data_IF_477518716794
#
_entry.id   IF_477518716794
#
_cell.length_a   1.000
_cell.length_b   1.000
_cell.length_c   1.000
_cell.angle_alpha   90.00
_cell.angle_beta   90.00
_cell.angle_gamma   90.00
#
_symmetry.space_group_name_H-M   'P 1'
#
loop_
_entity.id
_entity.type
_entity.pdbx_description
1 polymer ?
#
# COMPACT_ATOMS: atom_id res chain seq x y z
N UNK A 1 -52.78 60.83 -0.13
CA UNK A 1 -53.40 61.01 -0.86
C UNK A 1 -53.46 60.32 -2.53
N UNK A 2 -54.11 60.17 -3.14
CA UNK A 2 -54.43 59.20 -4.12
C UNK A 2 -54.27 60.07 -5.82
N UNK A 3 -53.65 59.58 -7.05
CA UNK A 3 -54.17 58.20 -7.82
C UNK A 3 -53.91 57.10 -8.29
N UNK A 4 -53.72 55.80 -8.69
CA UNK A 4 -54.70 55.16 -9.09
C UNK A 4 -54.70 55.11 -10.73
N UNK A 5 -54.98 54.34 -11.65
CA UNK A 5 -55.43 53.23 -11.40
C UNK A 5 -55.45 52.27 -12.37
N UNK A 6 -55.09 50.97 -12.32
CA UNK A 6 -55.71 49.35 -13.04
C UNK A 6 -55.42 49.29 -14.45
N UNK A 7 -55.05 47.82 -14.75
CA UNK A 7 -55.93 46.72 -14.46
C UNK A 7 -55.02 45.40 -15.67
N UNK A 8 -55.53 44.13 -14.54
CA UNK A 8 -55.20 42.66 -14.96
C UNK A 8 -56.41 42.05 -15.82
N UNK A 9 -56.38 40.79 -15.67
CA UNK A 9 -55.79 39.62 -15.23
C UNK A 9 -55.27 38.06 -16.20
N UNK A 10 -55.52 37.33 -15.76
CA UNK A 10 -55.53 35.87 -16.04
C UNK A 10 -54.53 35.21 -17.66
N UNK A 11 -53.41 33.69 -17.56
CA UNK A 11 -53.91 32.78 -16.85
C UNK A 11 -54.60 31.34 -17.77
N UNK A 12 -53.89 30.52 -16.97
CA UNK A 12 -54.09 28.93 -17.78
C UNK A 12 -53.50 28.67 -19.51
N UNK A 13 -53.75 27.29 -20.09
CA UNK A 13 -53.22 26.20 -19.27
C UNK A 13 -52.85 24.98 -20.64
N UNK A 14 -52.03 23.86 -20.19
CA UNK A 14 -52.13 22.99 -20.85
C UNK A 14 -52.79 22.14 -22.46
N UNK A 15 -51.56 21.60 -22.82
CA UNK A 15 -51.92 20.14 -23.63
C UNK A 15 -51.89 20.65 -24.57
N UNK A 16 -50.94 19.88 -25.78
CA UNK A 16 -51.13 18.70 -26.75
C UNK A 16 -52.04 19.02 -28.21
N UNK A 17 -51.62 19.07 -29.20
CA UNK A 17 -51.77 17.91 -30.24
C UNK A 17 -51.01 17.67 -31.81
N UNK A 18 -50.32 16.46 -31.87
CA UNK A 18 -50.70 15.97 -33.30
C UNK A 18 -50.42 16.66 -34.49
N UNK A 19 -50.28 15.81 -35.92
CA UNK A 19 -49.87 14.64 -36.15
C UNK A 19 -49.08 14.35 -37.54
N UNK A 20 -49.07 13.16 -38.16
CA UNK A 20 -48.73 12.86 -39.35
C UNK A 20 -46.95 12.30 -39.26
N UNK A 21 -46.31 11.69 -39.79
CA UNK A 21 -47.18 10.74 -40.92
C UNK A 21 -47.09 9.20 -40.61
N UNK A 22 -48.56 8.64 -40.87
CA UNK A 22 -48.33 7.08 -40.84
C UNK A 22 -47.80 6.46 -42.23
N UNK A 23 -47.16 5.16 -42.24
CA UNK A 23 -47.80 4.34 -43.20
C UNK A 23 -47.85 3.24 -42.75
N UNK A 24 -48.77 2.06 -42.50
CA UNK A 24 -49.24 0.63 -41.90
C UNK A 24 -49.52 0.12 -43.09
N UNK A 25 -48.87 -1.50 -42.93
CA UNK A 25 -49.66 -2.61 -43.07
C UNK A 25 -48.82 -3.68 -42.41
N UNK A 26 -49.08 -4.50 -41.54
CA UNK A 26 -50.06 -5.75 -41.20
C UNK A 26 -49.36 -6.97 -42.47
N UNK A 27 -49.26 -8.40 -41.98
CA UNK A 27 -49.70 -8.30 -40.89
C UNK A 27 -48.41 -9.38 -40.23
N UNK A 28 -48.70 -10.10 -38.77
CA UNK A 28 -49.74 -11.31 -38.23
C UNK A 28 -49.25 -11.70 -36.88
N UNK A 29 -49.68 -12.70 -36.35
CA UNK A 29 -49.60 -12.79 -34.93
C UNK A 29 -48.42 -14.04 -34.92
N UNK A 30 -48.26 -14.58 -33.95
CA UNK A 30 -48.63 -14.67 -32.11
C UNK A 30 -47.47 -14.92 -31.55
N UNK A 31 -47.65 -14.55 -29.84
CA UNK A 31 -47.42 -15.71 -28.75
C UNK A 31 -45.39 -15.22 -28.33
N UNK A 32 -45.16 -14.18 -27.39
CA UNK A 32 -45.31 -14.69 -26.73
C UNK A 32 -44.54 -13.37 -25.45
N UNK A 33 -44.88 -12.86 -24.45
CA UNK A 33 -44.53 -11.94 -23.40
C UNK A 33 -43.04 -12.00 -22.82
N UNK A 34 -42.10 -11.17 -22.89
CA UNK A 34 -41.05 -11.13 -21.94
C UNK A 34 -41.29 -9.97 -20.84
N UNK A 35 -41.18 -9.94 -19.74
CA UNK A 35 -40.60 -8.66 -18.99
C UNK A 35 -39.48 -7.95 -19.07
N UNK A 36 -39.38 -6.76 -19.05
CA UNK A 36 -37.78 -5.72 -18.95
C UNK A 36 -36.88 -6.36 -17.82
N UNK A 37 -36.14 -7.04 -17.99
CA UNK A 37 -34.94 -7.02 -16.90
C UNK A 37 -33.79 -6.35 -17.04
N UNK A 38 -33.08 -5.74 -15.37
CA UNK A 38 -32.65 -4.99 -15.02
C UNK A 38 -31.05 -5.56 -15.18
N UNK A 39 -30.70 -4.60 -15.24
CA UNK A 39 -28.82 -4.47 -15.47
C UNK A 39 -27.92 -5.72 -15.09
N UNK A 40 -28.70 -6.20 -14.05
CA UNK A 40 -27.56 -7.41 -13.44
C UNK A 40 -27.59 -8.46 -14.42
N UNK A 41 -28.52 -8.88 -15.48
CA UNK A 41 -28.79 -9.81 -16.73
C UNK A 41 -27.42 -9.68 -17.54
N UNK A 42 -26.72 -9.09 -17.82
CA UNK A 42 -25.49 -8.55 -19.26
C UNK A 42 -24.19 -9.10 -17.78
N UNK A 43 -24.24 -8.96 -17.04
CA UNK A 43 -22.72 -9.35 -15.92
C UNK A 43 -22.74 -10.66 -15.51
N UNK A 44 -23.85 -11.52 -15.83
CA UNK A 44 -23.91 -13.46 -15.26
C UNK A 44 -23.51 -13.85 -16.90
N UNK A 45 -23.52 -13.33 -17.91
CA UNK A 45 -23.33 -14.23 -19.32
C UNK A 45 -21.74 -13.44 -19.53
N UNK A 46 -21.18 -12.73 -18.93
CA UNK A 46 -19.93 -12.42 -18.95
C UNK A 46 -18.74 -13.83 -18.09
N UNK A 47 -19.51 -13.56 -16.97
CA UNK A 47 -19.10 -14.61 -15.90
C UNK A 47 -18.84 -16.04 -16.29
N UNK A 48 -20.02 -16.17 -17.21
CA UNK A 48 -20.18 -17.83 -17.56
C UNK A 48 -18.71 -18.20 -19.16
N UNK A 49 -18.72 -17.31 -19.27
CA UNK A 49 -17.53 -17.25 -20.37
C UNK A 49 -16.03 -17.76 -19.59
N UNK A 50 -15.46 -16.83 -18.58
CA UNK A 50 -14.49 -17.00 -17.70
C UNK A 50 -14.66 -18.39 -17.59
N UNK A 51 -15.64 -19.08 -16.60
CA UNK A 51 -15.94 -20.00 -15.91
C UNK A 51 -15.69 -21.13 -16.87
N UNK A 52 -15.87 -21.42 -17.80
CA UNK A 52 -15.54 -22.62 -18.57
C UNK A 52 -14.03 -22.59 -19.48
N UNK A 53 -13.73 -21.42 -19.29
CA UNK A 53 -12.05 -21.28 -19.69
C UNK A 53 -11.42 -21.87 -18.27
N UNK A 54 -12.08 -21.57 -17.45
CA UNK A 54 -11.15 -21.63 -15.97
C UNK A 54 -11.38 -23.58 -15.83
N UNK A 55 -12.08 -24.31 -16.24
CA UNK A 55 -12.38 -25.85 -15.99
C UNK A 55 -11.72 -26.59 -16.64
N UNK A 56 -10.79 -25.89 -18.31
CA UNK A 56 -10.82 -26.55 -18.92
C UNK A 56 -9.34 -26.47 -19.26
N UNK A 57 -8.25 -25.56 -18.25
CA UNK A 57 -7.42 -25.06 -17.32
C UNK A 57 -6.99 -26.29 -16.42
N UNK A 58 -8.06 -26.37 -15.91
CA UNK A 58 -7.53 -26.67 -14.49
C UNK A 58 -7.79 -28.18 -14.94
N UNK A 59 -8.80 -28.51 -16.06
CA UNK A 59 -8.50 -30.24 -16.82
C UNK A 59 -7.61 -30.52 -17.06
N UNK A 60 -6.42 -29.22 -17.64
CA UNK A 60 -4.92 -29.77 -18.47
C UNK A 60 -4.39 -29.80 -17.66
N UNK A 61 -4.33 -29.07 -16.31
CA UNK A 61 -3.45 -28.97 -14.73
C UNK A 61 -3.53 -30.49 -14.28
N UNK A 62 -4.41 -31.43 -14.27
CA UNK A 62 -4.80 -32.57 -13.64
C UNK A 62 -3.94 -33.36 -14.50
N UNK A 63 -3.68 -33.42 -15.27
CA UNK A 63 -2.48 -34.39 -16.28
C UNK A 63 -1.63 -34.10 -16.29
N UNK A 64 -0.61 -32.82 -15.47
CA UNK A 64 0.63 -32.86 -15.41
C UNK A 64 0.31 -33.02 -13.51
N UNK A 65 1.35 -34.21 -13.25
CA UNK A 65 1.14 -34.71 -11.95
C UNK A 65 1.54 -33.66 -10.51
N UNK A 66 0.91 -33.30 -10.09
CA UNK A 66 0.93 -32.70 -8.96
C UNK A 66 1.71 -32.90 -8.12
N UNK A 67 1.44 -34.08 -7.69
CA UNK A 67 2.77 -35.06 -6.66
C UNK A 67 4.14 -34.73 -6.86
N UNK A 68 4.28 -34.82 -8.27
CA UNK A 68 5.86 -34.38 -8.83
C UNK A 68 5.97 -32.98 -8.75
N UNK A 69 5.41 -32.07 -9.08
CA UNK A 69 5.12 -30.65 -8.75
C UNK A 69 5.67 -30.06 -7.42
N UNK A 70 5.09 -30.60 -6.42
CA UNK A 70 5.36 -31.11 -4.77
C UNK A 70 6.52 -31.67 -4.56
N UNK A 71 6.86 -33.15 -4.91
CA UNK A 71 7.80 -33.15 -4.85
C UNK A 71 9.25 -33.01 -5.20
N UNK A 72 8.93 -31.93 -6.11
CA UNK A 72 10.50 -31.02 -6.84
C UNK A 72 10.53 -29.82 -5.54
N UNK A 73 9.36 -29.08 -5.10
CA UNK A 73 9.64 -27.85 -4.25
C UNK A 73 10.16 -28.19 -3.17
N UNK A 74 9.45 -29.80 -2.04
CA UNK A 74 9.94 -29.93 -1.26
C UNK A 74 11.50 -30.30 -1.55
N UNK A 75 12.06 -30.75 -2.51
CA UNK A 75 13.51 -31.54 -2.09
C UNK A 75 14.76 -30.33 -2.42
N UNK A 76 14.21 -29.16 -2.80
CA UNK A 76 15.45 -27.81 -2.69
C UNK A 76 16.00 -27.32 -1.49
N UNK A 77 14.82 -27.13 -0.53
CA UNK A 77 15.17 -26.54 0.34
C UNK A 77 15.98 -26.82 1.53
N UNK A 78 17.49 -26.80 1.33
CA UNK A 78 18.49 -27.47 2.46
C UNK A 78 18.12 -27.08 4.11
N UNK A 79 17.74 -25.92 4.82
CA UNK A 79 18.10 -24.53 5.48
C UNK A 79 16.57 -24.70 6.13
N UNK A 80 15.35 -25.44 6.20
CA UNK A 80 14.10 -25.66 6.66
C UNK A 80 13.22 -23.68 7.09
N UNK A 81 13.96 -22.95 5.85
CA UNK A 81 13.44 -21.90 6.01
C UNK A 81 12.00 -22.12 5.43
N UNK A 82 10.63 -21.32 5.27
CA UNK A 82 9.30 -21.50 4.64
C UNK A 82 9.61 -20.55 3.62
N UNK A 83 8.73 -21.04 2.50
CA UNK A 83 9.00 -20.64 1.19
C UNK A 83 8.03 -19.46 0.85
N UNK A 84 7.43 -18.67 1.96
CA UNK A 84 6.79 -17.17 1.97
C UNK A 84 7.05 -16.80 3.18
N UNK A 85 7.36 -15.39 3.07
CA UNK A 85 7.83 -14.18 4.33
C UNK A 85 6.66 -14.50 5.27
N UNK A 86 5.42 -14.43 4.53
CA UNK A 86 4.41 -14.68 5.82
C UNK A 86 3.99 -15.98 6.65
N UNK A 87 4.86 -16.73 6.49
CA UNK A 87 5.60 -18.18 7.74
C UNK A 87 6.85 -17.94 8.45
N UNK A 88 6.89 -17.08 8.41
CA UNK A 88 8.96 -16.76 8.74
C UNK A 88 8.18 -16.08 10.52
N UNK A 89 9.18 -16.71 11.45
CA UNK A 89 9.21 -16.82 12.84
C UNK A 89 10.49 -16.66 13.32
N UNK A 90 10.70 -15.95 14.43
CA UNK A 90 12.18 -15.70 15.24
C UNK A 90 13.47 -16.95 15.15
N UNK A 91 13.68 -17.98 14.66
CA UNK A 91 14.26 -19.23 14.13
C UNK A 91 14.72 -19.27 12.99
N UNK A 92 13.96 -18.34 11.85
CA UNK A 92 14.22 -18.11 10.78
C UNK A 92 15.00 -16.79 10.58
N UNK A 93 14.69 -16.10 11.05
CA UNK A 93 16.12 -14.37 11.68
C UNK A 93 16.64 -15.16 12.18
N UNK A 94 17.01 -16.26 13.25
CA UNK A 94 18.54 -16.52 13.14
C UNK A 94 19.23 -17.32 12.23
N UNK A 95 18.54 -17.96 11.49
CA UNK A 95 19.23 -18.56 10.21
C UNK A 95 19.40 -17.75 9.55
N UNK A 96 18.94 -16.22 9.32
CA UNK A 96 19.21 -15.16 8.38
C UNK A 96 20.24 -14.29 9.09
N UNK A 97 20.78 -14.63 10.29
CA UNK A 97 21.36 -13.26 11.07
C UNK A 97 20.62 -12.09 11.37
N UNK A 98 19.28 -12.21 11.39
CA UNK A 98 18.65 -10.63 10.98
C UNK A 98 18.23 -10.72 12.55
N UNK A 99 18.90 -9.23 13.10
CA UNK A 99 18.33 -8.69 14.39
C UNK A 99 17.18 -7.70 14.82
N UNK A 100 16.25 -7.31 15.26
CA UNK A 100 15.98 -6.16 15.51
C UNK A 100 16.59 -5.12 16.97
N UNK A 101 16.40 -4.03 16.85
CA UNK A 101 16.75 -3.12 17.81
C UNK A 101 16.18 -1.67 17.77
N UNK A 102 15.58 -1.75 18.89
CA UNK A 102 14.85 -0.34 19.13
C UNK A 102 16.21 0.93 18.72
N UNK A 103 15.56 2.16 18.25
CA UNK A 103 16.49 3.03 17.25
C UNK A 103 16.23 3.90 19.13
N UNK A 104 18.07 4.86 19.02
CA UNK A 104 18.06 5.25 20.09
C UNK A 104 17.58 6.94 19.99
N UNK A 105 17.48 7.55 18.29
CA UNK A 105 16.90 8.63 18.47
C UNK A 105 16.01 8.50 16.94
N UNK A 106 14.28 8.98 16.58
CA UNK A 106 14.16 9.24 15.24
C UNK A 106 14.74 9.12 14.33
N UNK A 107 15.84 9.68 13.88
CA UNK A 107 16.65 10.29 12.84
C UNK A 107 17.62 9.28 12.46
N UNK A 108 17.56 7.98 13.56
CA UNK A 108 18.51 6.37 13.49
C UNK A 108 17.83 5.99 11.83
N UNK A 109 16.51 5.84 12.23
CA UNK A 109 15.29 5.29 11.36
C UNK A 109 14.51 6.29 10.08
N UNK A 110 14.18 7.23 10.86
CA UNK A 110 13.87 8.34 9.64
C UNK A 110 14.65 9.55 9.02
N UNK A 111 14.76 9.43 7.99
CA UNK A 111 15.92 10.56 7.07
C UNK A 111 15.79 11.84 7.65
N UNK A 112 16.55 12.37 8.10
CA UNK A 112 16.80 14.08 8.40
C UNK A 112 16.54 14.90 6.90
N UNK A 113 15.67 15.65 7.15
CA UNK A 113 15.27 16.38 5.88
C UNK A 113 14.93 17.64 6.23
N UNK A 114 15.35 18.95 6.25
CA UNK A 114 15.61 20.01 6.63
C UNK A 114 14.07 20.36 6.15
N UNK A 115 13.24 21.37 7.39
CA UNK A 115 12.00 21.77 7.71
C UNK A 115 11.26 22.18 6.28
N UNK A 116 12.03 22.95 5.95
CA UNK A 116 11.97 24.39 4.82
C UNK A 116 11.33 22.91 3.60
N UNK A 117 12.02 21.65 3.36
CA UNK A 117 12.02 21.02 2.69
C UNK A 117 10.57 20.46 2.84
N UNK A 118 9.94 19.98 3.92
CA UNK A 118 9.20 19.58 3.95
C UNK A 118 7.51 20.31 4.11
N UNK A 119 7.58 21.33 4.39
CA UNK A 119 6.94 22.27 4.52
C UNK A 119 6.02 22.62 3.71
N UNK A 120 5.89 22.36 2.37
CA UNK A 120 4.95 22.47 1.14
C UNK A 120 4.28 21.02 0.54
N UNK A 121 4.54 19.91 1.56
CA UNK A 121 4.13 18.85 1.34
C UNK A 121 3.22 18.57 2.55
N UNK A 122 3.66 18.94 3.97
CA UNK A 122 3.41 19.20 5.24
C UNK A 122 1.61 20.34 5.54
N UNK A 123 1.64 21.44 4.86
CA UNK A 123 0.74 22.05 4.65
C UNK A 123 -0.22 21.87 3.87
N UNK A 124 -0.28 20.76 3.09
CA UNK A 124 -1.41 20.15 2.22
C UNK A 124 -2.25 19.13 3.33
N UNK A 125 -1.47 18.92 4.56
CA UNK A 125 -1.62 17.84 5.21
C UNK A 125 -2.10 18.63 6.98
N UNK A 126 -1.95 19.71 7.15
CA UNK A 126 -2.30 20.63 8.26
C UNK A 126 -3.79 20.48 8.64
N UNK A 127 -4.55 20.36 7.63
CA UNK A 127 -6.12 20.33 7.16
C UNK A 127 -6.85 18.52 7.95
N UNK A 128 -6.20 17.84 7.99
CA UNK A 128 -6.16 16.07 8.49
C UNK A 128 -5.49 15.89 10.13
N UNK A 129 -4.70 17.09 10.49
CA UNK A 129 -4.12 16.98 11.83
C UNK A 129 -5.45 16.75 12.80
N UNK A 130 -6.30 17.85 12.52
CA UNK A 130 -7.53 17.64 13.62
C UNK A 130 -7.57 17.09 14.94
N UNK A 131 -7.26 18.64 15.86
CA UNK A 131 -6.42 18.53 17.11
C UNK A 131 -8.22 18.10 18.36
N UNK A 132 -8.90 18.15 17.87
CA UNK A 132 -10.14 17.81 18.29
C UNK A 132 -10.67 16.34 18.40
N UNK A 133 -10.39 15.53 17.25
CA UNK A 133 -10.12 14.22 17.02
C UNK A 133 -9.05 13.76 17.25
N UNK A 134 -9.45 12.98 18.50
CA UNK A 134 -8.76 11.90 19.15
C UNK A 134 -9.30 10.59 19.35
N UNK A 135 -9.01 9.55 19.90
CA UNK A 135 -9.05 8.09 19.62
C UNK A 135 -10.30 7.61 20.76
N UNK A 136 -10.68 8.59 21.69
CA UNK A 136 -12.01 8.64 22.81
C UNK A 136 -13.28 9.06 21.21
N UNK A 137 -12.94 10.38 20.74
CA UNK A 137 -13.97 10.55 19.88
C UNK A 137 -14.57 9.72 18.76
N UNK A 138 -13.10 8.72 18.27
CA UNK A 138 -12.93 7.95 16.92
C UNK A 138 -13.73 7.06 17.41
N UNK A 139 -13.46 6.39 18.99
CA UNK A 139 -14.37 5.26 19.59
C UNK A 139 -15.78 5.52 19.96
N UNK A 140 -16.67 6.50 19.84
CA UNK A 140 -17.55 6.50 19.94
C UNK A 140 -18.22 6.39 18.78
N UNK A 141 -19.23 4.83 18.86
CA UNK A 141 -20.47 4.01 17.86
C UNK A 141 -21.26 5.25 17.49
N UNK A 142 -21.80 5.83 17.58
CA UNK A 142 -22.15 7.19 17.44
C UNK A 142 -21.81 8.47 16.77
N UNK A 143 -20.40 8.38 16.65
CA UNK A 143 -19.58 9.13 15.57
C UNK A 143 -20.04 9.72 14.74
N UNK A 144 -19.96 10.61 13.65
CA UNK A 144 -20.78 11.13 12.54
C UNK A 144 -19.47 12.28 12.24
N UNK A 145 -18.94 12.45 11.35
CA UNK A 145 -18.04 13.36 11.18
C UNK A 145 -18.95 14.52 10.07
N UNK A 146 -20.18 13.80 9.47
CA UNK A 146 -20.72 15.10 8.75
C UNK A 146 -21.32 16.17 9.97
N UNK A 147 -21.84 15.98 11.64
CA UNK A 147 -21.98 16.86 12.28
C UNK A 147 -20.88 17.65 12.55
N UNK A 148 -19.61 17.51 12.29
CA UNK A 148 -18.88 18.49 12.57
C UNK A 148 -18.43 19.61 11.78
N UNK A 149 -19.05 20.87 11.96
CA UNK A 149 -19.20 22.33 11.11
C UNK A 149 -18.03 22.96 10.96
N UNK A 150 -17.36 22.49 11.47
CA UNK A 150 -15.67 22.67 11.21
C UNK A 150 -14.92 22.18 10.30
N UNK A 151 -15.19 20.54 9.36
CA UNK A 151 -14.80 19.58 9.03
C UNK A 151 -15.57 20.18 7.61
N UNK A 152 -15.41 21.17 6.89
CA UNK A 152 -16.12 21.37 5.63
C UNK A 152 -15.75 20.72 4.36
N UNK A 153 -14.14 19.91 4.49
CA UNK A 153 -13.87 19.33 3.30
C UNK A 153 -14.40 17.82 3.14
N UNK A 154 -15.46 17.27 2.01
CA UNK A 154 -15.52 15.84 1.69
C UNK A 154 -14.15 14.87 2.02
N UNK A 155 -13.18 15.62 1.31
CA UNK A 155 -11.73 14.38 1.36
C UNK A 155 -11.10 14.56 2.94
N UNK A 156 -11.25 15.48 3.89
CA UNK A 156 -11.11 15.45 5.50
C UNK A 156 -11.66 14.46 5.99
N UNK A 157 -13.42 14.91 5.64
CA UNK A 157 -14.58 13.74 6.17
C UNK A 157 -14.02 12.60 5.79
N UNK A 158 -14.24 12.15 4.70
CA UNK A 158 -13.23 10.63 4.12
C UNK A 158 -12.39 10.08 4.78
N UNK A 159 -11.25 11.10 5.00
CA UNK A 159 -10.24 10.72 6.08
C UNK A 159 -10.83 9.92 7.82
N UNK A 160 -11.31 10.97 8.12
CA UNK A 160 -11.87 10.76 9.45
C UNK A 160 -12.78 9.59 9.38
N UNK A 161 -13.78 9.48 8.49
CA UNK A 161 -14.66 8.05 8.24
C UNK A 161 -13.40 6.85 8.18
N UNK A 162 -12.95 6.65 7.29
CA UNK A 162 -12.03 5.78 7.37
C UNK A 162 -10.88 5.35 8.72
N UNK A 163 -10.48 6.50 9.67
CA UNK A 163 -9.50 6.19 10.74
C UNK A 163 -11.06 5.79 11.55
N UNK A 164 -12.52 6.39 11.65
CA UNK A 164 -12.78 6.22 12.40
C UNK A 164 -13.52 4.57 12.40
N UNK A 165 -13.45 4.26 11.23
CA UNK A 165 -14.12 2.55 11.04
C UNK A 165 -12.37 2.06 11.47
N UNK A 166 -11.32 2.09 11.47
CA UNK A 166 -10.32 1.61 11.67
C UNK A 166 -10.37 1.33 13.03
N UNK A 167 -10.98 2.72 14.59
CA UNK A 167 -10.66 2.33 15.33
C UNK A 167 -11.67 1.66 16.28
N UNK A 168 -13.00 1.38 15.58
CA UNK A 168 -14.19 1.08 16.06
C UNK A 168 -14.07 -0.62 15.55
N UNK A 169 -13.28 -1.10 14.60
CA UNK A 169 -13.15 -2.50 14.59
C UNK A 169 -11.61 -2.48 14.77
N UNK A 170 -10.67 -2.09 14.71
CA UNK A 170 -9.21 -2.52 15.67
C UNK A 170 -9.58 -3.21 16.65
N UNK A 171 -10.81 -3.51 17.88
CA UNK A 171 -10.98 -3.93 18.56
C UNK A 171 -11.63 -5.33 18.42
N UNK A 172 -12.01 -5.72 17.31
CA UNK A 172 -12.29 -6.89 16.80
C UNK A 172 -11.09 -7.64 16.90
N UNK A 173 -11.19 -8.66 16.77
CA UNK A 173 -9.94 -10.32 16.83
C UNK A 173 -9.32 -10.09 15.99
N UNK A 174 -7.59 -10.69 16.26
CA UNK A 174 -6.87 -11.04 14.85
C UNK A 174 -7.17 -11.82 14.24
N UNK A 175 -7.11 -11.11 12.96
CA UNK A 175 -7.76 -11.92 11.77
C UNK A 175 -9.48 -11.17 11.25
N UNK A 176 -9.50 -10.31 11.68
CA UNK A 176 -10.71 -9.60 11.74
C UNK A 176 -10.61 -8.45 10.45
N UNK A 177 -10.83 -8.14 9.03
CA UNK A 177 -10.78 -7.09 8.16
C UNK A 177 -9.89 -5.99 7.90
N UNK A 178 -8.40 -6.59 7.71
CA UNK A 178 -7.28 -6.24 7.05
C UNK A 178 -7.55 -4.32 6.07
N UNK A 179 -8.98 -4.60 5.48
CA UNK A 179 -9.55 -4.19 4.80
C UNK A 179 -9.68 -2.58 5.02
N UNK A 180 -10.01 -2.42 6.34
CA UNK A 180 -9.78 -1.07 6.86
C UNK A 180 -9.10 -0.30 6.92
N UNK A 181 -7.75 -0.66 7.65
CA UNK A 181 -6.68 0.13 7.51
C UNK A 181 -5.99 -0.09 6.18
N UNK A 182 -5.89 -1.24 5.61
CA UNK A 182 -5.42 -0.48 4.08
C UNK A 182 -6.04 0.22 3.13
N UNK A 183 -7.73 0.58 3.38
CA UNK A 183 -8.13 1.75 2.85
C UNK A 183 -8.24 2.67 2.98
N UNK A 184 -6.97 3.06 4.60
CA UNK A 184 -7.22 4.32 5.09
C UNK A 184 -5.73 4.54 4.80
N UNK A 185 -4.81 3.02 4.81
CA UNK A 185 -3.33 3.63 4.36
C UNK A 185 -2.84 3.89 2.58
N UNK A 186 -4.09 2.89 1.57
CA UNK A 186 -3.84 3.66 0.75
C UNK A 186 -4.32 4.74 0.22
N UNK A 187 -5.27 5.66 1.24
CA UNK A 187 -5.95 6.84 0.92
C UNK A 187 -4.98 7.95 1.80
N UNK A 188 -4.19 7.51 2.69
CA UNK A 188 -2.77 8.23 2.71
C UNK A 188 -1.33 8.25 2.06
N UNK A 189 -1.55 7.48 1.37
CA UNK A 189 -0.13 7.33 0.51
C UNK A 189 -0.51 8.03 -0.61
N UNK A 190 -1.93 7.95 -1.02
CA UNK A 190 -2.28 8.64 -2.49
C UNK A 190 -2.09 10.06 -2.18
N UNK A 191 -2.38 10.77 -1.00
CA UNK A 191 -2.46 12.30 -0.62
C UNK A 191 -1.21 12.64 -0.39
N UNK A 192 0.29 11.78 -0.03
CA UNK A 192 1.59 12.37 -0.61
C UNK A 192 1.96 11.94 -1.94
N UNK A 193 1.65 11.49 -2.48
CA UNK A 193 1.25 10.91 -4.06
C UNK A 193 0.74 11.82 -5.31
N UNK A 194 0.22 13.16 -4.76
CA UNK A 194 -0.67 13.86 -5.53
C UNK A 194 -0.44 14.40 -7.02
N UNK A 195 -1.16 14.27 -8.10
CA UNK A 195 -1.18 14.53 -9.56
C UNK A 195 0.05 15.10 -10.19
N UNK A 196 0.38 16.49 -9.25
CA UNK A 196 0.49 17.61 -9.60
C UNK A 196 2.17 17.59 -9.65
N UNK A 197 2.90 16.07 -8.76
CA UNK A 197 4.25 15.76 -8.48
C UNK A 197 4.41 14.15 -9.01
N UNK A 198 3.71 14.19 -9.89
CA UNK A 198 3.98 12.96 -11.22
C UNK A 198 5.15 12.97 -11.47
N UNK A 199 6.26 12.29 -11.31
CA UNK A 199 7.26 11.50 -11.81
C UNK A 199 7.85 10.36 -11.43
N UNK A 200 8.00 10.19 -9.90
CA UNK A 200 8.78 9.01 -9.45
C UNK A 200 8.71 8.15 -8.40
N UNK A 201 7.83 8.21 -7.93
CA UNK A 201 7.49 7.16 -6.22
C UNK A 201 5.85 6.22 -7.19
N UNK A 202 6.01 5.15 -7.48
CA UNK A 202 5.13 4.18 -7.84
C UNK A 202 4.83 3.41 -6.50
N UNK A 203 3.43 3.58 -6.20
CA UNK A 203 2.95 2.59 -5.20
C UNK A 203 2.68 1.07 -6.27
N UNK A 204 3.22 0.31 -5.38
CA UNK A 204 2.59 -0.99 -6.12
C UNK A 204 1.79 -1.54 -5.00
N UNK A 205 0.28 -2.05 -5.12
CA UNK A 205 -0.18 -2.64 -3.88
C UNK A 205 0.14 -4.59 -4.03
N UNK A 206 0.26 -5.24 -3.51
CA UNK A 206 0.74 -6.91 -3.36
C UNK A 206 1.83 -6.99 -4.69
N UNK A 207 3.13 -6.19 -4.31
CA UNK A 207 4.39 -6.90 -5.60
C UNK A 207 4.99 -7.87 -5.09
N UNK A 208 4.65 -9.30 -5.69
CA UNK A 208 5.94 -10.41 -5.50
C UNK A 208 7.31 -10.21 -5.57
N UNK A 209 7.61 -10.10 -4.35
CA UNK A 209 9.39 -10.33 -4.12
C UNK A 209 10.09 -11.34 -3.68
N UNK A 210 11.08 -11.38 -4.41
CA UNK A 210 11.60 -12.98 -3.65
C UNK A 210 13.41 -12.57 -3.57
N UNK A 211 13.48 -13.46 -2.08
CA UNK A 211 14.94 -13.97 -1.70
C UNK A 211 15.43 -15.12 -2.49
N UNK A 212 16.71 -15.21 -2.85
CA UNK A 212 17.39 -16.04 -3.58
C UNK A 212 18.09 -16.26 -2.65
N UNK A 213 18.40 -17.70 -1.98
CA UNK A 213 19.16 -18.49 -1.18
C UNK A 213 20.00 -20.00 -1.93
N UNK A 214 21.03 -20.13 -1.95
CA UNK A 214 21.70 -20.81 -2.74
C UNK A 214 21.56 -22.28 -2.13
N UNK A 215 20.93 -23.49 -2.22
CA UNK A 215 21.10 -24.45 -1.76
C UNK A 215 19.62 -24.21 -0.71
N UNK A 216 19.10 -23.16 -0.43
CA UNK A 216 17.87 -23.03 0.37
C UNK A 216 16.48 -23.02 -1.07
N UNK A 217 16.56 -22.12 -1.61
CA UNK A 217 15.45 -22.31 -2.89
C UNK A 217 15.13 -20.86 -2.82
N UNK A 218 13.94 -20.79 -3.14
CA UNK A 218 13.27 -19.04 -3.10
C UNK A 218 12.37 -19.37 -2.11
N UNK A 219 12.41 -18.16 -1.26
CA UNK A 219 11.38 -17.50 -0.09
C UNK A 219 10.34 -16.50 -1.21
N UNK A 220 9.98 -16.12 -1.44
CA UNK A 220 8.49 -15.35 -1.77
C UNK A 220 8.02 -14.46 -0.59
N UNK A 221 7.64 -12.93 -0.93
CA UNK A 221 7.03 -12.19 -0.52
C UNK A 221 5.88 -11.54 -0.94
N UNK A 222 4.77 -10.86 -0.61
CA UNK A 222 4.03 -10.36 -1.29
C UNK A 222 3.49 -9.07 0.20
N UNK A 223 4.34 -7.94 -0.09
CA UNK A 223 4.08 -6.84 0.90
C UNK A 223 2.84 -6.09 0.38
N UNK A 224 2.77 -5.61 1.69
CA UNK A 224 1.28 -4.71 1.40
C UNK A 224 1.22 -3.89 0.03
N UNK A 225 2.25 -2.94 0.66
CA UNK A 225 2.19 -1.63 -0.71
C UNK A 225 3.92 -1.50 -0.47
N UNK A 226 4.32 -1.43 -1.84
CA UNK A 226 6.00 -1.22 -1.96
C UNK A 226 5.72 0.24 -2.67
N UNK A 227 6.73 1.28 -2.28
CA UNK A 227 6.41 2.30 -2.56
C UNK A 227 8.61 2.60 -3.86
N UNK A 228 8.63 2.22 -4.84
CA UNK A 228 9.54 2.41 -5.51
C UNK A 228 9.75 3.99 -6.01
N UNK A 229 11.25 4.15 -6.24
CA UNK A 229 11.66 5.61 -6.74
C UNK A 229 12.39 5.50 -8.09
N UNK A 230 12.42 5.63 -9.15
CA UNK A 230 13.42 4.98 -10.44
C UNK A 230 13.86 3.59 -10.25
N UNK A 231 12.92 2.69 -9.82
CA UNK A 231 13.56 0.87 -9.57
C UNK A 231 14.30 0.98 -8.42
N UNK A 232 14.36 1.65 -7.59
CA UNK A 232 14.66 1.34 -5.92
C UNK A 232 13.31 1.24 -5.37
N UNK A 233 12.92 0.07 -4.97
CA UNK A 233 12.23 -0.24 -4.11
C UNK A 233 13.17 0.31 -2.64
N UNK A 234 11.76 1.32 -1.74
CA UNK A 234 12.42 1.98 -0.31
C UNK A 234 11.81 2.27 0.71
N UNK A 235 10.41 2.17 0.17
CA UNK A 235 9.30 1.97 1.51
C UNK A 235 8.88 0.87 1.63
N UNK A 236 8.22 0.13 2.35
CA UNK A 236 7.58 -1.06 2.52
C UNK A 236 6.35 -0.81 3.64
N UNK A 237 5.16 -1.18 2.97
CA UNK A 237 4.38 -1.42 4.38
C UNK A 237 3.54 -2.65 4.38
N UNK A 238 3.83 -2.90 5.83
CA UNK A 238 3.57 -4.65 6.29
C UNK A 238 2.82 -4.61 7.56
N UNK A 239 1.35 -5.04 6.77
CA UNK A 239 0.37 -4.91 7.51
C UNK A 239 -0.18 -6.87 7.85
N UNK A 240 0.75 -8.07 8.28
CA UNK A 240 0.32 -9.21 8.24
C UNK A 240 1.01 -9.85 9.41
N UNK A 241 0.47 -11.23 9.88
CA UNK A 241 0.59 -12.11 10.82
C UNK A 241 1.30 -11.47 12.32
N UNK A 242 0.51 -10.87 12.88
CA UNK A 242 0.73 -9.50 14.32
C UNK A 242 0.36 -10.65 15.11
N UNK A 243 1.24 -11.72 15.50
CA UNK A 243 1.10 -12.46 17.03
C UNK A 243 2.33 -12.45 17.75
N UNK A 244 2.51 -12.29 19.05
CA UNK A 244 3.57 -12.76 20.20
C UNK A 244 4.79 -13.89 19.08
N UNK A 245 4.23 -14.91 18.82
CA UNK A 245 5.21 -15.72 18.40
C UNK A 245 5.43 -15.22 17.25
N UNK A 246 4.73 -14.76 16.38
CA UNK A 246 6.01 -13.90 14.64
C UNK A 246 7.09 -12.83 15.29
N UNK A 247 6.70 -12.02 16.66
CA UNK A 247 7.34 -10.94 17.10
C UNK A 247 6.40 -9.82 16.65
N UNK A 248 5.30 -10.26 16.45
CA UNK A 248 4.40 -9.10 16.83
C UNK A 248 4.61 -8.75 14.86
N UNK A 249 4.49 -9.62 14.14
CA UNK A 249 4.97 -9.39 12.75
C UNK A 249 6.49 -9.21 11.88
N UNK A 250 7.10 -8.91 12.88
CA UNK A 250 8.50 -8.35 12.34
C UNK A 250 9.33 -9.52 11.67
N UNK A 251 9.27 -10.54 12.30
CA UNK A 251 9.22 -11.90 11.54
C UNK A 251 9.41 -11.72 9.73
N UNK A 252 8.33 -11.17 9.77
CA UNK A 252 7.65 -11.23 8.21
C UNK A 252 8.25 -10.15 8.00
N UNK A 253 8.47 -8.68 8.45
CA UNK A 253 8.57 -7.81 8.11
C UNK A 253 10.29 -7.95 7.85
N UNK A 254 11.17 -8.33 8.65
CA UNK A 254 12.56 -9.13 7.91
C UNK A 254 12.64 -9.82 6.54
N UNK A 255 11.97 -10.84 6.20
CA UNK A 255 11.99 -11.28 5.20
C UNK A 255 11.33 -10.54 3.71
N UNK A 256 10.45 -9.51 4.60
CA UNK A 256 9.93 -8.49 3.10
C UNK A 256 11.18 -7.20 2.75
N UNK A 257 11.74 -7.02 3.55
CA UNK A 257 12.97 -6.16 3.61
C UNK A 257 14.24 -6.97 3.11
N UNK A 258 14.25 -8.07 3.21
CA UNK A 258 15.32 -8.54 2.49
C UNK A 258 14.77 -9.18 0.74
N UNK A 259 13.92 -9.47 0.94
CA UNK A 259 13.21 -10.08 -0.80
C UNK A 259 13.08 -8.38 -1.50
N UNK A 260 12.70 -7.43 -0.88
CA UNK A 260 12.65 -5.85 -1.11
C UNK A 260 14.20 -5.72 -1.92
N UNK A 261 15.26 -5.68 -0.81
CA UNK A 261 16.50 -5.67 -1.46
C UNK A 261 17.31 -6.42 -2.79
N UNK A 262 16.59 -7.82 -2.41
CA UNK A 262 17.05 -8.35 -3.67
C UNK A 262 16.28 -8.50 -4.82
N UNK A 263 14.99 -8.34 -5.06
CA UNK A 263 14.39 -7.36 -6.12
C UNK A 263 15.17 -6.67 -6.56
N UNK A 264 15.57 -5.09 -5.64
CA UNK A 264 16.34 -4.18 -6.44
C UNK A 264 18.00 -4.85 -6.94
N UNK A 265 18.66 -5.31 -6.19
CA UNK A 265 20.06 -6.36 -7.04
C UNK A 265 20.09 -6.29 -8.72
N UNK A 266 18.40 -6.72 -8.66
CA UNK A 266 18.47 -7.58 -9.76
C UNK A 266 17.58 -6.98 -10.31
N UNK A 267 16.82 -5.31 -10.19
CA UNK A 267 16.38 -4.78 -11.32
C UNK A 267 17.83 -3.45 -11.52
N UNK A 268 18.76 -3.41 -10.43
CA UNK A 268 19.75 -2.30 -11.03
C UNK A 268 20.45 -2.78 -12.09
N UNK A 269 20.49 -4.54 -12.33
CA UNK A 269 21.23 -5.21 -13.77
C UNK A 269 22.68 -5.41 -13.47
N UNK A 270 22.83 -5.13 -12.23
CA UNK A 270 24.52 -5.15 -11.36
C UNK A 270 25.29 -6.59 -11.99
N UNK A 271 26.64 -6.88 -11.91
CA UNK A 271 26.86 -8.03 -11.53
C UNK A 271 27.71 -7.92 -10.34
N UNK A 272 27.43 -6.55 -9.67
CA UNK A 272 28.11 -6.35 -8.33
C UNK A 272 27.39 -6.19 -7.69
N UNK A 273 27.34 -6.88 -6.10
CA UNK A 273 26.74 -6.22 -5.01
C UNK A 273 26.78 -4.83 -4.40
N UNK A 274 26.01 -4.37 -4.02
CA UNK A 274 26.12 -2.80 -3.02
C UNK A 274 24.98 -2.78 -2.10
N UNK A 275 25.47 -2.02 -1.12
CA UNK A 275 24.65 -1.78 0.02
C UNK A 275 23.02 -0.92 -0.36
N UNK A 276 22.34 -2.02 0.20
CA UNK A 276 20.85 -1.41 0.02
C UNK A 276 20.08 -0.83 1.58
N UNK A 277 19.94 0.12 1.61
CA UNK A 277 18.91 0.65 2.83
C UNK A 277 17.69 1.09 2.05
N UNK A 278 17.08 0.15 2.76
CA UNK A 278 15.28 -0.20 2.91
C UNK A 278 14.89 0.37 4.26
N UNK A 279 13.34 1.37 3.81
CA UNK A 279 12.95 1.75 4.65
C UNK A 279 11.33 0.38 5.05
N UNK A 280 10.75 0.48 6.16
CA UNK A 280 9.66 -0.33 6.39
C UNK A 280 8.69 0.80 7.23
N UNK A 281 7.01 0.36 6.96
CA UNK A 281 6.28 1.05 8.15
C UNK A 281 5.58 -0.14 7.86
N UNK A 282 5.05 -0.79 10.02
CA UNK A 282 3.91 -1.39 10.38
C UNK A 282 3.14 -0.72 10.51
N UNK A 283 2.18 -1.22 10.20
CA UNK A 283 0.92 -0.53 10.73
C UNK A 283 -0.02 -1.65 11.41
N UNK A 284 -0.41 -1.80 12.57
CA UNK A 284 -1.35 -2.29 13.05
C UNK A 284 -2.84 -1.94 13.90
N UNK A 285 -3.85 -1.72 13.06
CA UNK A 285 -5.03 -0.48 13.55
C UNK A 285 -4.52 0.91 13.19
N UNK A 286 -4.24 1.77 14.23
CA UNK A 286 -4.14 2.74 14.32
C UNK A 286 -2.17 3.05 14.44
N UNK A 287 -1.71 1.80 15.14
CA UNK A 287 -0.56 1.84 15.47
C UNK A 287 0.37 2.28 14.60
N UNK A 288 1.48 2.92 14.19
CA UNK A 288 2.13 3.26 13.48
C UNK A 288 3.90 3.10 13.98
N UNK A 289 4.28 2.06 13.08
CA UNK A 289 6.14 2.10 13.57
C UNK A 289 7.12 1.98 12.11
N UNK A 290 7.80 2.60 12.24
CA UNK A 290 9.24 2.88 11.39
C UNK A 290 9.97 2.06 11.22
N UNK A 291 10.86 1.52 10.22
CA UNK A 291 11.65 0.42 10.32
C UNK A 291 13.03 0.85 9.42
N UNK A 292 14.13 0.88 9.10
CA UNK A 292 15.20 0.94 9.07
C UNK A 292 16.23 0.17 8.55
N UNK A 293 17.16 -0.35 7.66
CA UNK A 293 18.14 -1.31 7.53
C UNK A 293 18.80 -1.22 6.44
N UNK A 294 20.48 -1.31 6.52
CA UNK A 294 21.10 -1.36 5.53
C UNK A 294 21.82 -2.35 5.49
N UNK A 295 21.49 -2.88 4.30
CA UNK A 295 22.07 -4.89 3.90
C UNK A 295 23.04 -4.71 2.95
N UNK A 296 24.65 -4.38 3.30
CA UNK A 296 25.73 -4.77 3.49
C UNK A 296 25.92 -5.50 1.99
N UNK A 297 26.69 -5.17 1.13
CA UNK A 297 26.84 -6.16 -0.16
C UNK A 297 27.79 -7.56 0.21
N UNK A 298 28.41 -7.51 0.71
CA UNK A 298 28.91 -8.71 1.78
C UNK A 298 28.10 -9.28 2.14
N UNK A 299 26.45 -8.88 2.89
CA UNK A 299 25.60 -10.39 3.16
C UNK A 299 24.91 -10.80 2.07
N UNK A 300 24.74 -9.87 0.84
CA UNK A 300 24.19 -10.42 -0.55
C UNK A 300 25.32 -11.67 -1.28
N UNK A 301 26.29 -11.75 -1.02
CA UNK A 301 27.26 -12.21 -1.29
C UNK A 301 27.43 -13.85 -0.54
N UNK A 302 27.31 -13.88 0.44
CA UNK A 302 26.95 -14.72 1.91
C UNK A 302 25.33 -15.47 0.84
N UNK A 303 24.44 -14.67 0.55
CA UNK A 303 23.17 -15.52 0.24
C UNK A 303 23.42 -16.10 -0.90
N UNK A 304 24.57 -15.46 -2.04
CA UNK A 304 24.26 -16.36 -3.00
C UNK A 304 25.39 -17.61 -2.80
N UNK A 305 25.78 -17.82 -1.83
CA UNK A 305 26.61 -18.71 -1.77
C UNK A 305 26.22 -20.21 -0.54
N UNK A 306 25.20 -19.44 0.35
CA UNK A 306 24.11 -20.38 1.17
C UNK A 306 23.85 -19.23 2.47
N UNK A 307 23.39 -19.82 3.45
CA UNK A 307 22.85 -18.78 4.97
C UNK A 307 24.15 -18.26 5.04
N UNK A 308 23.80 -16.83 5.75
CA UNK A 308 25.01 -16.15 6.13
C UNK A 308 26.04 -16.80 7.43
N UNK A 309 26.97 -16.46 7.31
CA UNK A 309 28.35 -16.79 8.17
C UNK A 309 28.97 -16.03 8.97
N UNK A 310 28.87 -14.80 8.42
CA UNK A 310 30.12 -13.96 9.28
C UNK A 310 28.76 -12.17 9.07
N UNK A 311 28.09 -11.77 8.11
CA UNK A 311 27.73 -10.38 7.85
C UNK A 311 25.95 -10.83 8.67
N UNK A 312 25.47 -9.83 9.28
CA UNK A 312 24.26 -9.70 9.92
C UNK A 312 23.44 -8.65 8.95
N UNK A 313 22.38 -8.51 9.39
CA UNK A 313 21.15 -7.39 9.37
C UNK A 313 20.75 -6.76 10.59
N UNK A 314 20.91 -5.72 11.29
CA UNK A 314 20.71 -5.03 12.03
C UNK A 314 19.21 -4.05 11.76
N UNK A 315 17.97 -4.34 12.08
CA UNK A 315 17.04 -3.89 12.02
C UNK A 315 16.30 -2.81 12.71
N UNK A 316 16.79 -1.72 12.51
CA UNK A 316 16.75 -0.84 13.80
C UNK A 316 14.63 0.22 13.53
N UNK A 317 14.03 0.29 14.53
CA UNK A 317 13.12 0.04 14.69
C UNK A 317 12.83 1.72 15.28
N UNK A 318 11.66 2.44 15.45
CA UNK A 318 11.00 3.36 15.91
C UNK A 318 9.69 3.62 15.89
N UNK A 319 8.77 4.08 16.90
CA UNK A 319 9.28 3.91 18.74
C UNK A 319 10.42 2.79 19.17
N UNK A 320 11.11 2.87 19.71
CA UNK A 320 11.74 1.23 20.18
C UNK A 320 11.57 0.30 20.98
N UNK A 321 10.15 0.26 21.41
CA UNK A 321 9.20 -0.78 21.78
C UNK A 321 8.84 -2.07 20.55
N UNK A 322 8.87 -3.09 20.75
CA UNK A 322 7.61 -3.88 20.06
C UNK A 322 6.50 -4.51 20.74
N UNK A 323 5.24 -3.80 20.58
CA UNK A 323 3.70 -4.87 20.92
C UNK A 323 2.99 -4.38 20.26
N UNK A 324 2.07 -4.73 20.40
CA UNK A 324 0.91 -4.66 19.81
C UNK A 324 0.18 -2.69 19.72
N UNK A 325 1.00 -2.06 20.83
CA UNK A 325 0.79 -0.41 20.80
C UNK A 325 1.74 0.05 20.97
N UNK A 326 2.77 -0.64 20.68
CA UNK A 326 3.84 0.23 20.69
C UNK A 326 4.59 1.35 20.00
N UNK A 327 3.56 1.47 19.00
CA UNK A 327 3.90 2.31 17.23
C UNK A 327 2.93 3.78 18.17
N UNK A 328 3.07 5.02 17.45
CA UNK A 328 2.55 6.14 17.23
C UNK A 328 1.23 5.65 16.94
N UNK A 329 -0.12 6.43 17.90
CA UNK A 329 -1.18 5.86 17.97
C UNK A 329 -2.07 7.38 16.99
N UNK A 330 -2.42 6.83 15.25
CA UNK A 330 -2.57 7.88 13.83
C UNK A 330 -3.96 8.16 14.48
N UNK A 331 -4.87 7.45 15.55
CA UNK A 331 -5.97 7.97 15.95
C UNK A 331 -5.65 9.24 16.90
N UNK A 332 -4.61 9.32 17.57
CA UNK A 332 -4.11 10.78 18.50
C UNK A 332 -3.38 11.77 17.71
N UNK A 333 -3.90 13.04 17.79
CA UNK A 333 -3.61 13.95 17.00
C UNK A 333 -1.98 14.30 16.84
N UNK A 334 -1.52 13.91 18.22
CA UNK A 334 0.13 14.51 17.90
C UNK A 334 1.14 13.36 17.71
N UNK A 335 0.34 11.85 17.23
CA UNK A 335 0.85 10.90 17.08
C UNK A 335 0.92 11.24 15.73
N UNK A 336 -0.60 10.96 14.86
CA UNK A 336 -1.21 11.71 13.91
C UNK A 336 0.32 12.80 13.37
N UNK A 337 0.22 13.80 13.82
CA UNK A 337 1.19 15.03 13.63
C UNK A 337 2.62 14.42 12.85
N UNK A 338 3.24 13.46 13.85
CA UNK A 338 4.48 12.81 14.14
C UNK A 338 4.33 12.20 13.00
N UNK A 339 3.75 10.98 12.93
CA UNK A 339 3.65 10.13 11.53
C UNK A 339 3.70 11.05 10.12
N UNK A 340 2.64 11.65 9.92
CA UNK A 340 2.55 12.52 8.71
C UNK A 340 4.03 13.66 8.74
N UNK A 341 4.89 13.79 10.03
CA UNK A 341 6.47 14.31 9.19
C UNK A 341 7.18 13.09 8.99
N UNK A 342 7.02 12.24 9.74
CA UNK A 342 8.04 10.92 9.85
C UNK A 342 7.56 10.49 7.63
N UNK A 343 6.65 10.33 7.42
CA UNK A 343 5.73 10.06 5.69
C UNK A 343 6.68 11.40 5.10
N UNK A 344 6.74 12.86 5.56
CA UNK A 344 6.69 13.70 4.77
C UNK A 344 8.56 13.64 4.55
N UNK A 345 9.11 13.74 5.29
CA UNK A 345 10.88 13.31 5.57
C UNK A 345 11.63 12.19 4.56
N UNK A 346 10.63 11.21 5.20
CA UNK A 346 10.42 10.05 3.91
C UNK A 346 10.46 10.30 2.52
N UNK A 347 9.45 10.75 2.31
CA UNK A 347 9.14 11.44 1.10
C UNK A 347 10.27 12.21 0.16
N UNK A 348 10.92 13.10 0.91
CA UNK A 348 11.80 13.95 0.49
C UNK A 348 12.87 13.63 0.00
N UNK A 349 13.30 12.51 1.03
CA UNK A 349 14.80 12.13 0.81
C UNK A 349 14.58 11.18 0.04
N UNK A 350 13.78 10.11 -0.47
CA UNK A 350 13.62 9.70 -1.83
C UNK A 350 13.98 10.33 -3.15
N UNK A 351 13.45 11.35 -3.28
CA UNK A 351 13.17 12.42 -4.34
C UNK A 351 15.09 13.59 -3.99
N UNK A 352 15.85 13.46 -3.20
CA UNK A 352 16.82 13.94 -2.85
C UNK A 352 17.73 13.05 -3.83
N UNK A 353 17.95 12.34 -3.11
CA UNK A 353 18.84 10.64 -3.25
C UNK A 353 18.48 10.57 -5.02
N UNK A 354 17.33 10.83 -5.53
CA UNK A 354 17.26 10.94 -7.15
C UNK A 354 17.99 11.56 -7.84
N UNK A 355 18.23 12.85 -7.39
CA UNK A 355 18.97 14.18 -8.10
C UNK A 355 21.02 13.83 -8.15
N UNK A 356 21.53 13.38 -7.40
CA UNK A 356 22.74 13.15 -6.98
C UNK A 356 22.83 12.49 -8.27
N UNK A 357 22.37 10.83 -8.36
CA UNK A 357 22.69 10.19 -9.18
C UNK A 357 22.84 10.70 -10.86
N UNK A 358 21.55 11.65 -10.89
CA UNK A 358 22.24 12.42 -12.46
C UNK A 358 23.09 13.37 -12.52
N UNK A 359 23.98 13.81 -11.79
CA UNK A 359 24.94 15.04 -12.02
C UNK A 359 26.19 14.39 -11.96
N UNK A 360 26.31 12.50 -11.47
CA UNK A 360 27.80 11.96 -11.69
C UNK A 360 27.82 11.95 -13.27
N UNK A 361 26.66 11.39 -13.86
CA UNK A 361 26.31 10.93 -15.34
C UNK A 361 26.83 12.18 -16.44
N UNK A 362 26.83 13.40 -16.06
CA UNK A 362 27.07 15.02 -16.44
C UNK A 362 28.57 15.16 -16.70
N UNK A 363 28.74 14.83 -15.53
CA UNK A 363 30.58 15.14 -15.59
C UNK A 363 30.96 14.06 -16.21
N UNK A 364 30.68 13.04 -16.32
CA UNK A 364 31.50 11.78 -17.15
C UNK A 364 31.23 12.20 -19.05
N UNK A 365 30.70 13.42 -19.07
CA UNK A 365 30.76 13.38 -20.81
C UNK A 365 31.83 14.24 -21.22
N UNK A 366 32.36 14.65 -21.01
CA UNK A 366 33.43 16.13 -20.79
C UNK A 366 35.17 15.81 -20.92
N UNK A 367 35.79 15.00 -22.41
CA UNK A 367 36.79 14.88 -22.56
C UNK A 367 37.15 14.69 -23.96
N UNK A 368 37.49 15.03 -25.04
CA UNK A 368 38.02 14.77 -26.20
C UNK A 368 37.19 15.68 -27.27
N UNK A 369 37.79 16.39 -28.58
CA UNK A 369 39.10 17.17 -28.78
C UNK A 369 39.14 18.12 -29.27
N UNK A 370 40.10 18.67 -28.77
CA UNK A 370 40.61 19.53 -29.80
C UNK A 370 41.78 19.72 -30.68
N UNK A 371 41.57 19.23 -31.77
CA UNK A 371 42.44 19.35 -33.06
C UNK A 371 42.08 19.64 -34.51
#
# INVERSE_FOLDING_TARGET
MPPKKTKKPVGSSSQKTSQKRKYVEDESEESSSAPNLSPAASNLRRSSRISSQSSNLKEALRDLDLEALELVETKTNRFDLPSSASKFYPDNLKLLKITFVGASAEKDVIPEVPVAQIQATFQKLDKYLLPTIDSETLGNYKFDVTTHTDITSEKVQTFVTKLHNVVINGAQQTGTDETFTDTLIDDLLHKYNDRSYRAFLKSRNHPISKIYIKGGGIVTSDPEFVIQEKGKLSLLVVEKNVTSATGYGESQIAAEMLACGSENLRYLGKETHTDQTILAMRVISTYVTFYKTVIKAEYWKELDSGLPKEEEVQIQRWPAENSLRAGFDFAEPTDRQTVFEALAKIRESLLVESNEVQTEAVTAGGSGSNK
#
